data_IF_512276126381
#
_entry.id   IF_512276126381
#
_cell.length_a   1.000
_cell.length_b   1.000
_cell.length_c   1.000
_cell.angle_alpha   90.00
_cell.angle_beta   90.00
_cell.angle_gamma   90.00
#
_symmetry.space_group_name_H-M   'P 1'
#
loop_
_entity.id
_entity.type
_entity.pdbx_description
1 polymer ?
#
# COMPACT_ATOMS: atom_id res chain seq x y z
N UNK A 1 -7.06 -27.21 24.60
CA UNK A 1 -6.90 -25.52 24.47
C UNK A 1 -7.28 -25.21 23.36
N UNK A 2 -7.92 -24.04 22.88
CA UNK A 2 -8.71 -23.88 21.64
C UNK A 2 -7.92 -22.69 21.31
N UNK A 3 -6.94 -22.72 20.37
CA UNK A 3 -6.31 -21.10 20.13
C UNK A 3 -7.20 -20.30 19.88
N UNK A 4 -7.39 -18.80 20.26
CA UNK A 4 -8.10 -18.22 19.47
C UNK A 4 -8.46 -17.92 18.33
N UNK A 5 -9.39 -17.85 17.35
CA UNK A 5 -9.48 -17.99 15.90
C UNK A 5 -9.29 -16.49 15.46
N UNK A 6 -7.60 -16.55 15.08
CA UNK A 6 -7.09 -15.60 14.55
C UNK A 6 -8.18 -14.90 13.40
N UNK A 7 -8.48 -13.25 13.74
CA UNK A 7 -9.30 -12.57 12.77
C UNK A 7 -8.67 -12.63 11.56
N UNK A 8 -10.03 -12.77 10.66
CA UNK A 8 -9.68 -13.10 8.83
C UNK A 8 -8.71 -11.92 8.44
N UNK A 9 -8.06 -12.40 7.54
CA UNK A 9 -6.68 -11.65 7.11
C UNK A 9 -7.95 -10.04 6.39
N UNK A 10 -7.18 -8.89 6.81
CA UNK A 10 -8.20 -8.17 6.19
C UNK A 10 -7.12 -6.98 5.67
N UNK A 11 -7.47 -5.98 4.50
CA UNK A 11 -6.77 -4.75 4.42
C UNK A 11 -6.52 -3.67 5.62
N UNK A 12 -7.64 -3.94 6.29
CA UNK A 12 -7.73 -3.09 7.57
C UNK A 12 -6.81 -2.84 8.68
N UNK A 13 -6.76 -4.53 8.93
CA UNK A 13 -5.81 -4.92 9.49
C UNK A 13 -4.55 -5.17 9.19
N UNK A 14 -3.54 -4.47 10.40
CA UNK A 14 -2.09 -4.30 10.17
C UNK A 14 -1.27 -5.69 10.17
N UNK A 15 -0.02 -6.10 10.23
CA UNK A 15 0.68 -7.09 10.30
C UNK A 15 0.59 -6.84 12.15
N UNK A 16 1.07 -8.29 12.60
CA UNK A 16 0.88 -8.55 14.02
C UNK A 16 2.35 -7.98 14.08
N UNK A 17 2.74 -7.66 15.67
CA UNK A 17 4.62 -7.71 16.34
C UNK A 17 5.37 -8.74 15.59
N UNK A 18 5.18 -9.83 14.79
CA UNK A 18 6.02 -10.50 13.99
C UNK A 18 6.09 -10.19 12.33
N UNK A 19 5.42 -9.25 11.94
CA UNK A 19 5.39 -8.84 10.65
C UNK A 19 4.31 -9.93 10.27
N UNK A 20 3.56 -10.93 10.58
CA UNK A 20 2.52 -11.70 10.16
C UNK A 20 1.45 -11.43 9.78
N UNK A 21 0.91 -11.39 8.46
CA UNK A 21 -0.67 -11.10 8.15
C UNK A 21 -1.53 -12.69 8.03
N UNK A 22 -1.86 -13.42 8.91
CA UNK A 22 -2.09 -14.66 9.35
C UNK A 22 -1.12 -15.46 9.19
N UNK A 23 -1.34 -16.06 8.10
CA UNK A 23 -0.25 -17.60 7.71
C UNK A 23 1.04 -16.92 6.71
N UNK A 24 1.07 -15.50 7.06
CA UNK A 24 2.27 -14.91 5.50
C UNK A 24 2.41 -13.66 6.20
N UNK A 25 3.93 -13.44 5.43
CA UNK A 25 4.40 -12.83 5.94
C UNK A 25 6.03 -12.83 6.78
N UNK A 26 6.08 -12.28 8.05
CA UNK A 26 7.18 -12.74 9.08
C UNK A 26 8.47 -12.29 8.54
N UNK A 27 9.55 -12.51 9.16
CA UNK A 27 11.40 -12.42 9.21
C UNK A 27 11.85 -13.82 8.69
N UNK A 28 11.66 -13.79 7.54
CA UNK A 28 12.56 -15.12 7.52
C UNK A 28 13.83 -15.01 6.56
N UNK A 29 14.94 -14.05 7.53
CA UNK A 29 16.02 -13.67 6.92
C UNK A 29 17.39 -14.70 8.13
N UNK A 30 18.80 -14.73 7.38
CA UNK A 30 19.47 -15.13 8.44
C UNK A 30 19.58 -14.49 9.64
N UNK A 31 19.98 -14.65 10.72
CA UNK A 31 20.21 -14.31 12.09
C UNK A 31 20.90 -13.49 12.55
N UNK A 32 21.59 -12.81 11.40
CA UNK A 32 22.90 -11.74 11.44
C UNK A 32 22.08 -10.60 10.94
N UNK A 33 21.55 -10.55 10.62
CA UNK A 33 20.72 -9.29 9.58
C UNK A 33 19.15 -9.40 10.75
N UNK A 34 18.90 -9.68 12.06
CA UNK A 34 18.00 -9.66 12.53
C UNK A 34 18.05 -8.33 13.77
N UNK A 35 19.51 -7.98 14.34
CA UNK A 35 19.68 -6.61 14.72
C UNK A 35 19.54 -5.54 14.03
N UNK A 36 20.09 -5.76 12.62
CA UNK A 36 20.02 -4.44 11.68
C UNK A 36 18.21 -4.10 11.35
N UNK A 37 17.21 -5.36 11.52
CA UNK A 37 15.97 -5.10 10.50
C UNK A 37 15.40 -4.46 12.17
N UNK A 38 15.35 -4.96 13.30
CA UNK A 38 15.28 -4.54 14.83
C UNK A 38 15.38 -3.05 14.54
N UNK A 39 16.52 -2.40 14.48
CA UNK A 39 17.16 -1.32 14.33
C UNK A 39 16.32 -0.47 13.45
N UNK A 40 15.93 -0.92 11.80
CA UNK A 40 15.26 -0.21 11.20
C UNK A 40 14.04 -0.21 11.92
N UNK A 41 13.19 -1.03 12.20
CA UNK A 41 11.57 -0.85 12.94
C UNK A 41 11.76 0.20 14.09
N UNK A 42 12.67 -0.10 14.57
CA UNK A 42 12.44 1.25 15.33
C UNK A 42 12.59 2.50 15.02
N UNK A 43 13.72 2.87 14.03
CA UNK A 43 13.82 4.05 13.48
C UNK A 43 12.84 4.38 12.60
N UNK A 44 12.08 3.41 11.92
CA UNK A 44 10.91 4.10 10.97
C UNK A 44 9.56 4.41 11.82
N UNK A 45 9.73 3.59 12.53
CA UNK A 45 8.35 3.69 13.91
C UNK A 45 8.31 5.22 14.65
N UNK A 46 9.81 5.58 14.39
CA UNK A 46 10.11 6.98 15.54
C UNK A 46 9.30 7.96 14.26
N UNK A 47 10.10 7.84 12.87
CA UNK A 47 10.70 8.28 12.06
C UNK A 47 8.55 9.17 11.03
N UNK A 48 8.10 7.90 11.43
CA UNK A 48 6.77 7.85 11.26
C UNK A 48 5.63 8.65 11.76
N UNK A 49 6.26 9.13 13.23
CA UNK A 49 4.97 9.89 14.22
C UNK A 49 6.17 11.05 14.33
N UNK A 50 6.98 11.38 13.49
CA UNK A 50 7.97 12.62 13.49
C UNK A 50 7.04 14.09 12.22
N UNK A 51 6.69 14.92 13.05
CA UNK A 51 6.04 15.74 11.93
C UNK A 51 7.29 16.26 10.84
N UNK A 52 8.10 16.78 11.21
CA UNK A 52 9.48 17.14 10.76
C UNK A 52 9.83 16.05 9.45
N UNK A 53 10.20 15.23 9.59
CA UNK A 53 10.46 14.07 8.74
C UNK A 53 8.67 14.23 8.03
N UNK A 54 8.12 13.85 8.30
CA UNK A 54 6.29 13.84 7.42
C UNK A 54 6.68 14.84 6.56
N UNK A 55 6.57 16.42 7.25
CA UNK A 55 6.95 17.49 6.27
C UNK A 55 7.70 17.42 5.56
N UNK A 56 8.69 17.09 5.20
CA UNK A 56 10.06 17.05 4.45
C UNK A 56 9.75 15.67 3.32
N UNK A 57 9.14 14.65 3.76
CA UNK A 57 8.16 13.84 3.08
C UNK A 57 7.47 14.50 2.26
N UNK A 58 6.50 14.77 2.96
CA UNK A 58 5.27 15.49 1.97
C UNK A 58 5.88 16.45 0.32
N UNK A 59 6.65 17.47 1.19
CA UNK A 59 7.54 18.85 0.26
C UNK A 59 8.29 17.58 -0.69
N UNK A 60 8.79 16.93 -0.75
CA UNK A 60 9.41 16.03 -1.91
C UNK A 60 8.45 15.30 -2.72
N UNK A 61 7.37 14.68 -2.05
CA UNK A 61 6.27 14.33 -2.84
C UNK A 61 5.85 14.90 -3.77
N UNK A 62 5.51 16.10 -3.15
CA UNK A 62 5.14 17.36 -4.24
C UNK A 62 6.03 18.14 -5.46
N UNK A 63 6.70 18.54 -4.64
CA UNK A 63 8.10 19.32 -5.48
C UNK A 63 8.75 18.62 -6.68
N UNK A 64 9.26 17.60 -5.42
CA UNK A 64 10.16 16.75 -6.78
C UNK A 64 9.69 15.14 -7.23
N UNK A 65 8.51 14.64 -6.34
CA UNK A 65 8.76 13.37 -7.58
C UNK A 65 7.27 14.00 -7.88
N UNK A 66 6.29 14.94 -8.09
CA UNK A 66 5.25 15.32 -8.76
C UNK A 66 3.56 14.38 -8.39
N UNK A 67 3.75 14.41 -7.32
CA UNK A 67 2.29 13.90 -6.59
C UNK A 67 1.14 15.34 -6.32
N UNK A 68 0.29 15.02 -6.33
CA UNK A 68 -0.91 13.77 -6.35
C UNK A 68 -0.59 13.28 -8.23
N UNK A 69 -0.32 11.94 -8.54
CA UNK A 69 -0.74 11.41 -9.69
C UNK A 69 -2.10 11.72 -9.87
N UNK A 70 -2.51 12.26 -10.94
CA UNK A 70 -4.16 12.42 -11.53
C UNK A 70 -4.90 10.95 -11.88
N UNK A 71 -5.92 11.06 -11.60
CA UNK A 71 -7.14 10.29 -12.13
C UNK A 71 -7.84 9.82 -13.33
N UNK A 72 -6.84 9.48 -14.59
CA UNK A 72 -7.47 9.87 -15.57
C UNK A 72 -8.77 8.85 -16.05
N UNK A 73 -9.75 9.40 -16.36
CA UNK A 73 -10.83 9.06 -17.02
C UNK A 73 -10.49 8.27 -18.39
N UNK A 74 -10.78 6.74 -18.68
CA UNK A 74 -10.12 6.12 -19.99
C UNK A 74 -11.48 5.88 -20.98
N UNK A 75 -11.86 6.90 -21.72
CA UNK A 75 -13.30 6.70 -22.13
C UNK A 75 -13.09 5.97 -23.55
N UNK A 76 -12.13 5.78 -24.50
CA UNK A 76 -11.67 4.26 -24.97
C UNK A 76 -12.07 2.91 -24.76
N UNK A 77 -10.94 2.81 -23.46
CA UNK A 77 -11.47 1.89 -22.93
C UNK A 77 -12.78 1.16 -22.33
N UNK A 78 -13.48 2.22 -21.86
CA UNK A 78 -14.81 2.22 -21.12
C UNK A 78 -15.85 1.61 -22.07
N UNK A 79 -15.83 2.31 -22.95
CA UNK A 79 -16.51 2.09 -24.19
C UNK A 79 -16.29 1.10 -25.26
N UNK A 80 -15.11 0.37 -24.90
CA UNK A 80 -14.47 -0.39 -25.59
C UNK A 80 -15.06 -1.99 -24.76
N UNK A 81 -15.30 -1.65 -23.44
CA UNK A 81 -15.65 -2.48 -22.74
C UNK A 81 -17.39 -2.77 -22.55
N UNK A 82 -18.09 -1.28 -22.45
CA UNK A 82 -19.09 -1.28 -22.32
C UNK A 82 -20.00 -2.03 -23.54
N UNK A 83 -18.88 -1.21 -24.72
CA UNK A 83 -19.81 -2.61 -25.95
C UNK A 83 -19.98 -3.79 -25.94
N UNK A 84 -19.05 -4.13 -25.24
CA UNK A 84 -19.39 -6.10 -24.86
C UNK A 84 -20.05 -6.49 -23.74
N UNK A 85 -20.81 -5.76 -23.06
CA UNK A 85 -21.07 -5.49 -21.91
C UNK A 85 -22.84 -5.64 -22.29
N UNK A 86 -23.95 -6.27 -21.51
CA UNK A 86 -25.13 -6.52 -21.77
C UNK A 86 -25.30 -4.91 -21.79
N UNK A 87 -26.93 -4.62 -22.09
CA UNK A 87 -27.50 -3.28 -22.28
C UNK A 87 -27.24 -2.80 -20.65
N UNK A 88 -27.23 -1.72 -20.69
CA UNK A 88 -27.07 -1.01 -18.74
C UNK A 88 -26.25 -1.57 -17.98
N UNK A 89 -25.40 -2.66 -18.73
CA UNK A 89 -23.80 -3.06 -18.05
C UNK A 89 -22.90 -2.38 -18.62
N UNK A 90 -21.83 -2.57 -17.81
CA UNK A 90 -20.07 -2.19 -17.82
C UNK A 90 -19.59 -1.36 -16.98
N UNK A 91 -18.13 -1.31 -17.25
CA UNK A 91 -17.38 -0.60 -16.19
C UNK A 91 -17.24 0.86 -16.18
N UNK A 92 -17.04 1.93 -15.32
CA UNK A 92 -16.52 2.77 -15.92
C UNK A 92 -14.84 2.80 -15.09
N UNK A 93 -13.85 3.12 -16.55
CA UNK A 93 -12.17 2.31 -15.92
C UNK A 93 -11.75 4.14 -16.39
N UNK A 94 -10.99 3.89 -14.83
CA UNK A 94 -10.00 5.16 -14.57
C UNK A 94 -8.32 4.45 -14.19
N UNK A 95 -7.57 5.28 -14.61
CA UNK A 95 -5.90 5.24 -14.50
C UNK A 95 -5.49 6.18 -13.59
N UNK A 96 -5.07 5.69 -12.31
CA UNK A 96 -4.21 6.08 -11.66
C UNK A 96 -2.99 6.74 -11.68
N UNK A 97 -2.27 8.01 -12.64
CA UNK A 97 -1.06 8.01 -13.36
C UNK A 97 -0.10 7.82 -12.55
N UNK A 98 0.37 6.60 -12.29
CA UNK A 98 1.74 6.58 -11.17
C UNK A 98 3.05 6.71 -11.85
N UNK A 99 2.71 6.43 -13.38
CA UNK A 99 4.16 6.30 -14.17
C UNK A 99 4.23 7.68 -14.99
N UNK A 100 3.49 9.08 -13.91
CA UNK A 100 3.77 10.31 -14.32
C UNK A 100 5.06 10.87 -12.84
N UNK A 101 4.77 9.69 -12.23
CA UNK A 101 5.77 10.29 -11.32
C UNK A 101 7.90 10.61 -11.52
#
# INVERSE_FOLDING_TARGET
MNAPSSPANSLRNQPDESGHFGPFGGRYVAETLMPLILDLEREYTAAKKDPAFRAEFDDLLEHFVGRPSPLYYAPRITEHYRGKAPAGKGPKIYFKREELN
#
